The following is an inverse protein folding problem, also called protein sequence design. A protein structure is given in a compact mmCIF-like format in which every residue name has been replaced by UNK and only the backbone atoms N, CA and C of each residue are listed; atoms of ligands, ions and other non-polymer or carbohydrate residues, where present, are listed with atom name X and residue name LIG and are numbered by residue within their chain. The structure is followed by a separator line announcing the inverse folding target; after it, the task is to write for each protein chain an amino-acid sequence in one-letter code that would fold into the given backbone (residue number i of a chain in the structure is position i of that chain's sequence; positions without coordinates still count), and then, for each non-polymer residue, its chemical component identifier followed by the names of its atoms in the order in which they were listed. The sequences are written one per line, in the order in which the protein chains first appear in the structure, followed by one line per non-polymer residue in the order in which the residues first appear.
data_IF_529578680668
#
_entry.id   IF_529578680668
#
_cell.length_a   1.000
_cell.length_b   1.000
_cell.length_c   1.000
_cell.angle_alpha   90.00
_cell.angle_beta   90.00
_cell.angle_gamma   90.00
#
_symmetry.space_group_name_H-M   'P 1'
#
loop_
_entity.id
_entity.type
_entity.pdbx_description
1 polymer ?
#
# COMPACT_ATOMS: atom_id res chain seq x y z
N UNK A 1 21.46 -8.29 16.87
CA UNK A 1 21.91 -9.03 16.24
C UNK A 1 21.50 -8.12 14.76
N UNK A 2 22.27 -8.28 13.27
CA UNK A 2 22.30 -8.47 12.30
C UNK A 2 21.74 -9.53 11.45
N UNK A 3 20.31 -9.56 11.23
CA UNK A 3 20.20 -10.59 10.93
C UNK A 3 18.89 -10.01 9.11
N UNK A 4 19.49 -9.31 8.28
CA UNK A 4 18.78 -8.95 7.33
C UNK A 4 18.25 -10.44 6.57
N UNK A 5 16.78 -10.67 6.86
CA UNK A 5 15.66 -11.56 5.83
C UNK A 5 16.37 -11.17 4.40
N UNK A 6 16.66 -11.82 3.86
CA UNK A 6 16.88 -11.41 2.60
C UNK A 6 15.97 -11.66 1.02
N UNK A 7 14.78 -11.83 1.93
CA UNK A 7 13.33 -12.48 0.75
C UNK A 7 12.45 -11.74 0.49
N UNK A 8 12.88 -10.22 0.34
CA UNK A 8 12.22 -9.01 -0.58
C UNK A 8 12.94 -8.65 -1.40
N UNK A 9 14.29 -8.55 -1.53
CA UNK A 9 15.05 -7.87 -2.53
C UNK A 9 14.99 -8.89 -3.82
N UNK A 10 14.51 -10.10 -3.39
CA UNK A 10 13.67 -11.07 -4.82
C UNK A 10 12.81 -10.51 -5.54
N UNK A 11 11.90 -10.26 -4.75
CA UNK A 11 10.40 -9.27 -5.19
C UNK A 11 10.47 -7.67 -5.90
N UNK A 12 11.14 -7.34 -5.13
CA UNK A 12 12.07 -5.92 -5.48
C UNK A 12 12.61 -6.37 -7.04
N UNK A 13 13.65 -7.02 -6.68
CA UNK A 13 14.61 -7.50 -8.40
C UNK A 13 13.94 -7.93 -9.53
N UNK A 14 13.07 -8.88 -8.76
CA UNK A 14 11.61 -9.17 -9.72
C UNK A 14 10.48 -8.23 -10.23
N UNK A 15 10.05 -7.12 -9.53
CA UNK A 15 9.62 -6.24 -9.83
C UNK A 15 10.40 -5.26 -10.91
N UNK A 16 11.66 -5.05 -10.35
CA UNK A 16 12.65 -3.94 -10.90
C UNK A 16 12.80 -4.69 -12.53
N UNK A 17 13.23 -5.79 -12.30
CA UNK A 17 13.51 -7.07 -13.80
C UNK A 17 12.52 -6.81 -14.54
N UNK A 18 11.34 -6.97 -14.69
CA UNK A 18 10.19 -6.99 -15.37
C UNK A 18 10.05 -5.69 -15.69
N UNK A 19 10.03 -4.32 -14.95
CA UNK A 19 9.72 -2.82 -15.08
C UNK A 19 10.80 -2.51 -15.62
N UNK A 20 12.33 -3.03 -15.78
CA UNK A 20 13.19 -2.24 -17.23
C UNK A 20 13.06 -3.02 -18.05
N UNK A 21 12.91 -4.20 -18.25
CA UNK A 21 12.50 -4.69 -19.88
C UNK A 21 11.33 -3.76 -20.70
N UNK A 22 10.24 -3.11 -19.91
CA UNK A 22 8.99 -2.68 -20.26
C UNK A 22 9.37 -1.20 -20.67
N UNK A 23 10.01 -0.33 -20.06
CA UNK A 23 11.29 0.99 -19.87
C UNK A 23 11.99 0.76 -21.30
N UNK A 24 11.65 1.12 -22.88
CA UNK A 24 12.51 1.02 -23.63
C UNK A 24 13.32 1.67 -23.58
N UNK A 25 14.96 1.56 -24.16
CA UNK A 25 16.10 2.30 -25.25
C UNK A 25 17.32 2.80 -24.08
N UNK A 26 18.27 2.41 -23.47
CA UNK A 26 19.98 2.92 -23.79
C UNK A 26 20.70 2.48 -22.84
N UNK A 27 21.52 1.74 -23.32
CA UNK A 27 22.74 1.13 -22.81
C UNK A 27 22.53 0.70 -21.13
N UNK A 28 23.39 -0.39 -21.27
CA UNK A 28 24.20 -1.46 -21.24
C UNK A 28 24.45 -2.93 -20.45
N UNK A 29 24.54 -3.67 -20.81
CA UNK A 29 25.90 -5.06 -21.26
C UNK A 29 25.80 -5.98 -21.03
N UNK A 30 25.07 -7.04 -22.33
CA UNK A 30 25.60 -8.00 -22.40
C UNK A 30 26.58 -9.16 -22.00
N UNK A 31 26.18 -10.25 -21.29
CA UNK A 31 27.00 -11.32 -21.11
C UNK A 31 26.29 -12.60 -20.58
N UNK A 32 25.38 -13.44 -21.71
CA UNK A 32 26.22 -15.08 -21.55
C UNK A 32 26.03 -15.70 -20.57
N UNK A 33 25.59 -16.87 -20.52
CA UNK A 33 24.84 -17.70 -21.35
C UNK A 33 24.36 -18.82 -21.11
N UNK A 34 23.04 -18.99 -21.71
CA UNK A 34 22.12 -20.28 -21.85
C UNK A 34 20.89 -19.92 -22.51
N UNK A 35 20.95 -19.77 -23.50
CA UNK A 35 19.43 -19.97 -23.99
C UNK A 35 18.34 -19.22 -23.21
N UNK A 36 18.03 -18.22 -22.91
CA UNK A 36 16.85 -17.48 -22.77
C UNK A 36 16.19 -17.00 -23.82
N UNK A 37 15.24 -17.52 -24.44
CA UNK A 37 13.93 -16.70 -25.53
C UNK A 37 13.79 -15.32 -25.13
N UNK A 38 14.02 -14.62 -26.11
CA UNK A 38 13.57 -13.03 -25.70
C UNK A 38 11.80 -12.78 -25.65
N UNK A 39 11.27 -12.84 -24.25
CA UNK A 39 10.22 -12.67 -24.09
C UNK A 39 9.46 -11.51 -25.19
N UNK A 40 8.52 -12.08 -26.01
CA UNK A 40 7.93 -11.58 -27.14
C UNK A 40 6.37 -11.35 -26.29
N UNK A 41 5.92 -10.05 -25.91
CA UNK A 41 4.58 -9.27 -25.54
C UNK A 41 3.58 -10.35 -26.27
N UNK A 42 3.81 -11.11 -27.68
CA UNK A 42 2.98 -11.81 -28.33
C UNK A 42 2.48 -13.35 -27.60
N UNK A 43 3.43 -13.68 -26.92
CA UNK A 43 3.53 -15.44 -26.78
C UNK A 43 2.89 -15.22 -24.85
N UNK A 44 3.01 -14.44 -24.62
CA UNK A 44 2.30 -14.08 -23.09
C UNK A 44 0.76 -14.09 -22.81
N UNK A 45 0.54 -15.10 -22.24
CA UNK A 45 -0.86 -15.92 -21.96
C UNK A 45 -1.60 -14.68 -21.18
N UNK A 46 -0.87 -14.01 -20.42
CA UNK A 46 -1.67 -13.24 -19.44
C UNK A 46 -1.78 -11.71 -20.25
N UNK A 47 -0.65 -11.09 -21.09
CA UNK A 47 -1.21 -10.55 -21.74
C UNK A 47 -2.12 -10.59 -22.80
N UNK A 48 -2.59 -11.57 -23.43
CA UNK A 48 -3.14 -11.80 -23.77
C UNK A 48 -4.72 -12.68 -23.71
N UNK A 49 -4.78 -12.50 -22.30
CA UNK A 49 -6.05 -12.49 -21.25
C UNK A 49 -6.21 -11.17 -21.08
N UNK A 50 -5.85 -10.57 -20.37
CA UNK A 50 -5.83 -9.01 -20.39
C UNK A 50 -6.18 -8.40 -21.40
N UNK A 51 -5.78 -8.00 -22.92
CA UNK A 51 -6.25 -7.63 -24.11
C UNK A 51 -7.77 -8.21 -24.25
N UNK A 52 -7.93 -9.72 -24.31
CA UNK A 52 -8.60 -9.80 -24.68
C UNK A 52 -9.98 -9.60 -23.70
N UNK A 53 -10.07 -8.93 -22.88
CA UNK A 53 -11.11 -8.55 -21.98
C UNK A 53 -11.76 -7.49 -22.38
N UNK A 54 -11.31 -6.81 -23.40
CA UNK A 54 -11.51 -5.47 -24.03
C UNK A 54 -11.94 -4.47 -22.85
N UNK A 55 -11.25 -4.55 -22.08
CA UNK A 55 -11.91 -3.34 -20.05
C UNK A 55 -12.84 -2.12 -20.76
N UNK A 56 -11.69 -1.19 -21.85
CA UNK A 56 -12.06 0.11 -22.32
C UNK A 56 -13.04 0.33 -23.44
N UNK A 57 -13.57 -0.83 -23.80
CA UNK A 57 -14.68 -1.25 -24.49
C UNK A 57 -15.48 -0.18 -24.60
N UNK A 58 -16.01 0.69 -25.34
CA UNK A 58 -16.98 1.48 -25.05
C UNK A 58 -17.36 2.69 -23.94
N UNK A 59 -16.28 3.01 -23.37
CA UNK A 59 -15.79 3.87 -21.86
C UNK A 59 -14.94 4.82 -22.19
N UNK A 60 -15.19 5.89 -22.65
CA UNK A 60 -14.57 7.27 -22.33
C UNK A 60 -13.64 7.29 -21.20
N UNK A 61 -13.95 7.23 -19.95
CA UNK A 61 -13.10 7.27 -18.91
C UNK A 61 -11.75 6.46 -19.51
N UNK A 62 -11.36 5.58 -19.99
CA UNK A 62 -10.18 5.21 -20.44
C UNK A 62 -9.71 4.63 -21.71
N UNK A 63 -10.20 5.70 -22.70
CA UNK A 63 -9.82 5.59 -23.93
C UNK A 63 -8.52 6.09 -24.22
N UNK A 64 -8.06 6.19 -25.46
CA UNK A 64 -6.88 5.87 -25.72
C UNK A 64 -5.37 5.55 -24.96
N UNK A 65 -4.99 6.40 -25.08
CA UNK A 65 -3.21 5.64 -24.28
C UNK A 65 -3.95 5.34 -22.43
N UNK A 66 -4.37 5.64 -21.54
CA UNK A 66 -4.99 5.50 -20.82
C UNK A 66 -5.86 3.44 -20.81
N UNK A 67 -6.49 3.34 -21.99
CA UNK A 67 -6.28 1.74 -21.88
C UNK A 67 -4.99 1.00 -21.74
N UNK A 68 -4.12 1.59 -22.61
CA UNK A 68 -2.45 0.77 -22.29
C UNK A 68 -1.79 1.34 -21.01
N UNK A 69 -2.36 2.70 -20.32
CA UNK A 69 -1.65 2.25 -18.48
C UNK A 69 -2.48 1.03 -18.15
N UNK A 70 -3.93 1.45 -18.03
CA UNK A 70 -4.49 0.14 -17.41
C UNK A 70 -4.09 -1.36 -17.68
N UNK A 71 -4.18 -1.39 -18.87
CA UNK A 71 -3.83 -2.96 -19.33
C UNK A 71 -2.37 -3.25 -18.85
N UNK A 72 -1.38 -2.79 -18.62
CA UNK A 72 -0.10 -2.84 -18.31
C UNK A 72 0.27 -2.61 -16.74
N UNK A 73 -0.91 -2.08 -15.94
CA UNK A 73 -1.27 -2.08 -14.24
C UNK A 73 -1.68 -3.23 -14.27
N UNK A 74 -2.57 -3.93 -14.40
CA UNK A 74 -3.38 -5.02 -14.36
C UNK A 74 -2.58 -6.04 -14.45
N UNK A 75 -1.41 -6.12 -15.51
CA UNK A 75 -0.03 -7.06 -15.84
C UNK A 75 0.82 -6.91 -14.76
N UNK A 76 1.15 -6.20 -14.27
CA UNK A 76 2.43 -5.78 -13.62
C UNK A 76 1.73 -6.39 -12.21
N UNK A 77 0.58 -5.92 -11.52
CA UNK A 77 -0.09 -6.37 -10.85
C UNK A 77 -0.31 -8.24 -10.73
N UNK A 78 -0.93 -8.78 -11.64
CA UNK A 78 -1.19 -10.39 -12.18
C UNK A 78 0.73 -10.82 -11.77
N UNK A 79 1.75 -10.14 -12.02
CA UNK A 79 3.11 -10.72 -12.33
C UNK A 79 3.30 -10.57 -11.04
N UNK A 80 3.33 -9.95 -10.44
CA UNK A 80 3.56 -9.79 -9.06
C UNK A 80 3.18 -10.44 -7.85
N UNK A 81 1.81 -10.72 -8.27
CA UNK A 81 1.42 -12.20 -7.80
C UNK A 81 1.62 -13.33 -8.10
N UNK A 82 1.74 -13.43 -9.28
CA UNK A 82 2.37 -14.83 -9.65
C UNK A 82 3.48 -15.28 -8.66
N UNK A 83 4.63 -14.09 -9.13
CA UNK A 83 5.96 -14.35 -8.38
C UNK A 83 6.07 -14.89 -7.26
N UNK A 84 4.65 -14.36 -5.96
CA UNK A 84 4.84 -14.46 -4.60
C UNK A 84 4.73 -15.90 -4.58
N UNK A 85 3.47 -16.07 -5.45
CA UNK A 85 3.18 -17.99 -5.48
C UNK A 85 4.09 -18.63 -5.58
N UNK A 86 4.53 -18.33 -6.88
CA UNK A 86 5.79 -19.47 -7.34
C UNK A 86 6.87 -19.38 -6.30
N UNK A 87 7.22 -18.27 -5.61
CA UNK A 87 8.24 -18.43 -4.30
C UNK A 87 7.95 -19.29 -3.53
N UNK A 88 6.57 -20.24 -3.43
CA UNK A 88 6.51 -20.62 -2.14
C UNK A 88 5.71 -22.17 -2.61
N UNK A 89 5.15 -22.15 -3.64
CA UNK A 89 5.34 -23.47 -3.93
C UNK A 89 6.37 -24.01 -4.28
N UNK A 90 7.40 -23.23 -5.50
CA UNK A 90 9.06 -23.99 -5.32
C UNK A 90 9.63 -24.44 -3.90
N UNK A 91 9.30 -23.32 -2.94
CA UNK A 91 9.91 -24.29 -1.49
C UNK A 91 9.02 -25.61 -0.89
N UNK A 92 7.75 -25.87 -1.09
CA UNK A 92 7.39 -26.95 -0.96
C UNK A 92 7.55 -28.37 -1.81
N UNK A 93 8.04 -28.11 -2.46
CA UNK A 93 8.84 -29.09 -4.01
C UNK A 93 9.98 -29.67 -4.00
N UNK A 94 10.73 -29.15 -3.03
CA UNK A 94 12.08 -29.26 -2.32
C UNK A 94 11.84 -30.91 -1.81
N UNK A 95 11.09 -31.14 -0.97
CA UNK A 95 11.02 -32.50 -1.07
C UNK A 95 10.56 -33.38 -0.96
N UNK A 96 9.44 -33.64 -2.23
CA UNK A 96 8.72 -34.85 -2.88
C UNK A 96 8.45 -34.61 -4.32
N UNK A 97 8.46 -35.59 -4.52
CA UNK A 97 8.59 -36.04 -6.71
C UNK A 97 7.78 -35.80 -7.17
N UNK A 98 7.75 -35.40 -8.43
CA UNK A 98 7.11 -34.73 -9.51
C UNK A 98 6.38 -34.06 -9.72
N UNK A 99 6.81 -33.14 -10.73
CA UNK A 99 5.61 -31.65 -11.00
C UNK A 99 4.88 -32.35 -11.84
N UNK A 100 3.65 -32.61 -11.27
CA UNK A 100 2.28 -32.69 -12.14
C UNK A 100 2.05 -30.87 -12.50
N UNK A 101 2.45 -30.61 -13.98
CA UNK A 101 2.01 -29.29 -14.72
C UNK A 101 0.52 -28.99 -14.05
N UNK A 102 0.09 -28.68 -13.06
CA UNK A 102 -1.05 -27.76 -12.97
C UNK A 102 -0.89 -26.44 -13.75
N UNK A 103 -2.22 -26.21 -14.61
CA UNK A 103 -2.41 -25.05 -15.00
C UNK A 103 -1.96 -23.85 -13.85
N UNK A 104 -1.87 -22.70 -14.28
CA UNK A 104 -1.04 -21.25 -13.53
C UNK A 104 -2.75 -21.12 -12.57
N UNK A 105 -3.16 -21.43 -11.70
CA UNK A 105 -4.41 -21.12 -10.88
C UNK A 105 -4.20 -19.38 -11.31
N UNK A 106 -3.65 -18.36 -10.99
CA UNK A 106 -3.80 -17.37 -10.92
C UNK A 106 -4.78 -16.97 -12.16
N UNK A 107 -4.91 -17.58 -13.39
CA UNK A 107 -5.34 -17.17 -14.64
C UNK A 107 -7.09 -17.65 -14.82
N UNK A 108 -7.49 -18.20 -13.52
CA UNK A 108 -9.09 -18.65 -13.17
C UNK A 108 -9.47 -16.96 -12.40
N UNK A 109 -8.78 -16.86 -11.15
CA UNK A 109 -9.30 -15.63 -10.36
C UNK A 109 -8.72 -14.54 -11.49
N UNK A 110 -8.12 -14.19 -11.80
CA UNK A 110 -7.61 -13.28 -13.09
C UNK A 110 -8.62 -13.18 -13.97
N UNK A 111 -9.72 -14.05 -14.64
CA UNK A 111 -10.70 -14.19 -15.31
C UNK A 111 -11.57 -13.61 -14.30
N UNK A 112 -12.10 -13.73 -13.32
CA UNK A 112 -13.09 -13.03 -12.29
C UNK A 112 -12.71 -11.87 -12.25
N UNK A 113 -11.60 -11.62 -11.84
CA UNK A 113 -10.88 -10.24 -11.47
C UNK A 113 -11.10 -9.09 -12.48
N UNK A 114 -11.36 -9.23 -13.82
CA UNK A 114 -10.99 -8.42 -15.31
C UNK A 114 -12.66 -8.36 -14.85
N UNK A 115 -13.40 -9.24 -15.03
CA UNK A 115 -14.82 -9.14 -14.70
C UNK A 115 -15.11 -7.86 -13.93
N UNK A 116 -14.69 -8.37 -12.69
CA UNK A 116 -15.34 -7.31 -11.68
C UNK A 116 -14.73 -5.92 -12.08
N UNK A 117 -13.21 -5.56 -12.67
CA UNK A 117 -12.67 -4.70 -12.92
C UNK A 117 -13.75 -3.49 -14.28
N UNK A 118 -14.24 -4.70 -15.31
CA UNK A 118 -14.87 -4.15 -16.16
C UNK A 118 -16.34 -3.56 -15.50
N UNK A 119 -16.65 -3.83 -14.24
CA UNK A 119 -17.81 -3.64 -14.14
C UNK A 119 -17.76 -2.22 -13.16
N UNK A 120 -16.53 -2.07 -12.08
CA UNK A 120 -15.86 -0.60 -11.99
C UNK A 120 -15.73 0.11 -12.97
N UNK A 121 -15.01 -0.29 -14.16
CA UNK A 121 -14.89 1.13 -14.78
C UNK A 121 -16.10 1.27 -15.78
N UNK A 122 -17.23 0.81 -15.73
CA UNK A 122 -18.51 0.78 -16.00
C UNK A 122 -19.59 2.17 -15.54
N UNK A 123 -19.04 1.80 -13.92
CA UNK A 123 -19.53 2.11 -13.05
C UNK A 123 -18.94 3.94 -12.77
N UNK A 124 -17.36 3.85 -13.03
CA UNK A 124 -16.69 4.75 -13.62
C UNK A 124 -16.98 6.21 -13.96
N UNK A 125 -17.22 5.59 -15.18
CA UNK A 125 -17.34 5.84 -16.33
C UNK A 125 -19.12 7.21 -15.98
N UNK A 126 -19.50 6.51 -15.45
CA UNK A 126 -21.11 6.87 -15.04
C UNK A 126 -21.03 8.34 -14.31
N UNK A 127 -19.99 8.28 -13.31
CA UNK A 127 -19.57 9.07 -12.20
C UNK A 127 -18.52 10.45 -13.12
N UNK A 128 -17.69 10.46 -14.20
CA UNK A 128 -17.48 11.17 -14.62
C UNK A 128 -17.95 12.71 -14.91
N UNK A 129 -19.08 12.88 -15.15
CA UNK A 129 -19.84 14.15 -15.20
C UNK A 129 -19.82 14.80 -13.23
N UNK A 130 -19.68 14.33 -12.77
CA UNK A 130 -19.70 14.60 -11.27
C UNK A 130 -18.75 14.66 -10.52
N UNK A 131 -17.19 13.87 -10.91
CA UNK A 131 -16.41 14.01 -10.28
C UNK A 131 -14.78 14.08 -11.32
N UNK A 132 -13.72 14.69 -10.22
CA UNK A 132 -12.68 15.05 -11.19
C UNK A 132 -12.11 13.48 -11.51
N UNK A 133 -12.01 13.68 -12.56
CA UNK A 133 -11.02 12.97 -13.69
C UNK A 133 -9.70 11.91 -12.41
N UNK A 134 -8.91 12.97 -11.95
CA UNK A 134 -7.93 12.57 -11.28
C UNK A 134 -8.06 12.02 -10.11
N UNK A 135 -9.19 12.16 -9.54
CA UNK A 135 -10.32 11.44 -8.72
C UNK A 135 -10.41 10.36 -8.98
N UNK A 136 -10.91 10.07 -9.64
CA UNK A 136 -11.82 8.51 -10.48
C UNK A 136 -10.35 7.94 -10.79
N UNK A 137 -9.50 8.22 -10.95
CA UNK A 137 -8.30 7.49 -11.65
C UNK A 137 -7.59 6.86 -10.32
N UNK A 138 -7.79 7.66 -9.32
CA UNK A 138 -7.09 7.32 -8.22
C UNK A 138 -7.49 6.24 -7.40
N UNK A 139 -9.32 6.34 -7.49
CA UNK A 139 -9.91 5.05 -7.02
C UNK A 139 -10.11 4.11 -7.88
N UNK A 140 -9.75 3.74 -9.23
CA UNK A 140 -10.09 2.97 -10.13
C UNK A 140 -8.23 2.05 -9.33
N UNK A 141 -7.35 2.73 -9.09
CA UNK A 141 -6.40 2.34 -9.17
C UNK A 141 -6.02 1.34 -8.04
N UNK A 142 -6.71 2.05 -6.94
CA UNK A 142 -6.90 1.42 -5.24
C UNK A 142 -7.77 0.26 -5.83
N UNK A 143 -8.70 0.58 -6.12
CA UNK A 143 -9.98 -0.64 -6.20
C UNK A 143 -8.98 -1.88 -6.92
N UNK A 144 -8.77 -1.40 -7.95
CA UNK A 144 -7.32 -2.70 -8.75
C UNK A 144 -6.90 -3.76 -7.55
N UNK A 145 -6.31 -2.58 -6.87
CA UNK A 145 -5.55 -3.40 -6.06
C UNK A 145 -5.97 -3.78 -4.83
N UNK A 146 -6.93 -4.00 -4.15
CA UNK A 146 -7.87 -4.54 -3.72
C UNK A 146 -8.70 -5.45 -3.89
N UNK A 147 -8.86 -5.55 -5.11
CA UNK A 147 -9.04 -6.96 -6.15
C UNK A 147 -8.41 -8.26 -5.95
N UNK A 148 -6.92 -7.22 -6.39
CA UNK A 148 -5.85 -8.59 -6.48
C UNK A 148 -5.40 -9.00 -5.17
N UNK A 149 -5.50 -7.99 -4.00
CA UNK A 149 -5.31 -8.39 -2.65
C UNK A 149 -6.55 -9.34 -2.06
N UNK A 150 -7.60 -9.25 -2.20
CA UNK A 150 -8.44 -9.75 -1.81
C UNK A 150 -8.37 -11.67 -3.10
N UNK A 151 -8.31 -11.51 -4.34
CA UNK A 151 -7.98 -12.63 -5.04
C UNK A 151 -7.13 -13.48 -4.64
N UNK A 152 -5.79 -12.90 -4.38
CA UNK A 152 -4.78 -13.64 -3.63
C UNK A 152 -4.58 -13.98 -2.58
N UNK A 153 -5.57 -13.38 -1.66
CA UNK A 153 -6.02 -14.00 -0.13
C UNK A 153 -6.95 -14.90 -0.24
N UNK A 154 -7.87 -15.05 -0.70
CA UNK A 154 -8.79 -16.03 -1.31
C UNK A 154 -8.12 -17.51 -1.75
N UNK A 155 -7.22 -17.11 -2.98
CA UNK A 155 -5.91 -18.24 -3.25
C UNK A 155 -5.80 -18.98 -2.48
N UNK A 156 -4.59 -18.64 -1.90
CA UNK A 156 -3.94 -18.73 -0.35
C UNK A 156 -5.18 -19.53 0.16
N UNK A 157 -5.85 -19.19 1.06
CA UNK A 157 -6.45 -19.84 1.91
C UNK A 157 -7.46 -21.10 1.63
N UNK A 158 -7.83 -21.04 -0.12
CA UNK A 158 -7.64 -22.50 -0.33
C UNK A 158 -7.15 -23.34 -0.89
N UNK A 159 -5.99 -23.54 -1.04
CA UNK A 159 -5.08 -23.89 -1.49
C UNK A 159 -3.32 -24.30 -1.04
N UNK A 160 -3.44 -23.47 0.60
CA UNK A 160 -2.35 -24.08 1.50
C UNK A 160 -3.08 -25.25 2.26
N UNK A 161 -2.02 -26.33 1.94
CA UNK A 161 -2.25 -28.01 2.87
C UNK A 161 -1.14 -28.11 4.01
N UNK A 162 -1.19 -28.08 4.92
CA UNK A 162 -0.25 -28.46 5.70
C UNK A 162 -1.00 -28.48 7.59
N UNK A 163 -0.03 -28.68 8.61
CA UNK A 163 -0.95 -28.37 10.14
C UNK A 163 -1.50 -27.28 9.97
N UNK A 164 -2.59 -26.96 10.87
CA UNK A 164 -3.38 -25.79 11.17
C UNK A 164 -2.34 -24.46 11.26
N UNK A 165 -1.44 -24.54 12.49
CA UNK A 165 -0.55 -23.39 12.61
C UNK A 165 0.56 -23.06 11.77
N UNK A 166 0.99 -24.09 10.77
CA UNK A 166 2.04 -23.82 9.87
C UNK A 166 1.36 -23.23 8.55
N UNK A 167 -0.43 -23.28 8.71
CA UNK A 167 -1.08 -23.36 7.53
C UNK A 167 -1.26 -21.42 7.93
N UNK A 168 -1.37 -21.57 9.35
CA UNK A 168 -2.15 -19.85 9.77
C UNK A 168 -0.60 -18.82 9.11
N UNK A 169 0.60 -19.45 9.59
CA UNK A 169 1.95 -18.15 9.36
C UNK A 169 2.39 -18.50 7.90
N UNK A 170 1.57 -19.37 7.02
CA UNK A 170 1.81 -19.03 5.74
C UNK A 170 1.17 -18.02 5.28
N UNK A 171 -0.02 -18.47 5.46
CA UNK A 171 -1.23 -17.01 5.76
C UNK A 171 -0.71 -15.81 5.40
N UNK A 172 -0.61 -15.47 6.78
CA UNK A 172 -0.08 -14.46 7.17
C UNK A 172 1.15 -13.72 6.21
N UNK A 173 2.41 -14.56 6.30
CA UNK A 173 3.46 -13.90 5.50
C UNK A 173 2.99 -13.88 3.80
N UNK A 174 1.77 -14.93 3.32
CA UNK A 174 1.49 -14.55 2.18
C UNK A 174 0.50 -13.15 1.64
N UNK A 175 -0.29 -12.84 2.76
CA UNK A 175 -0.82 -11.78 2.91
C UNK A 175 -0.19 -10.35 3.15
N UNK A 176 0.81 -10.68 3.79
CA UNK A 176 1.75 -9.67 3.93
C UNK A 176 2.51 -9.07 2.40
N UNK A 177 3.18 -10.15 2.29
CA UNK A 177 4.20 -10.13 0.95
C UNK A 177 3.64 -9.62 -0.34
N UNK A 178 1.99 -10.20 -0.32
CA UNK A 178 0.61 -9.63 -1.23
C UNK A 178 0.70 -8.56 -1.15
N UNK A 179 0.07 -7.86 0.01
CA UNK A 179 0.12 -6.33 0.38
C UNK A 179 0.89 -5.71 -0.14
N UNK A 180 2.16 -5.69 0.62
CA UNK A 180 3.42 -5.42 0.12
C UNK A 180 3.55 -4.59 -1.12
N UNK A 181 3.41 -6.22 -2.05
CA UNK A 181 3.75 -6.06 -3.61
C UNK A 181 2.66 -4.95 -4.43
N UNK A 182 1.81 -5.49 -4.05
CA UNK A 182 0.64 -4.54 -4.08
C UNK A 182 0.38 -3.22 -4.32
N UNK A 183 1.05 -2.92 -2.81
CA UNK A 183 1.24 -1.68 -2.97
C UNK A 183 2.54 -0.55 -3.55
N UNK A 184 3.40 -1.35 -3.30
CA UNK A 184 4.42 -0.90 -4.44
C UNK A 184 3.89 -0.87 -5.89
N UNK A 185 3.29 -1.67 -6.58
CA UNK A 185 2.79 -1.83 -8.05
C UNK A 185 1.60 -0.17 -8.07
N UNK A 186 1.23 0.15 -7.25
CA UNK A 186 0.25 1.11 -6.91
C UNK A 186 0.82 2.26 -6.85
N UNK A 187 1.69 2.52 -5.95
CA UNK A 187 2.88 3.88 -5.79
C UNK A 187 3.51 4.28 -6.86
N UNK A 188 3.69 2.78 -7.75
CA UNK A 188 4.78 3.68 -9.21
C UNK A 188 3.70 3.75 -10.38
N UNK A 189 2.88 3.06 -10.19
CA UNK A 189 1.62 3.24 -11.01
C UNK A 189 0.68 4.82 -11.05
N UNK A 190 0.56 5.43 -9.71
CA UNK A 190 0.43 6.70 -9.53
C UNK A 190 1.04 7.62 -9.77
N UNK A 191 2.55 7.52 -9.91
CA UNK A 191 3.42 8.18 -10.13
C UNK A 191 3.80 8.02 -11.48
N UNK A 192 3.49 7.01 -12.16
CA UNK A 192 3.21 6.64 -13.96
C UNK A 192 2.25 7.70 -14.47
N UNK A 193 0.78 7.44 -13.94
CA UNK A 193 -0.39 8.14 -14.18
C UNK A 193 0.10 9.87 -14.20
N UNK A 194 0.05 10.23 -13.20
CA UNK A 194 0.89 11.83 -13.39
C UNK A 194 2.06 12.35 -14.47
N UNK A 195 2.84 11.36 -14.35
CA UNK A 195 3.75 12.17 -15.02
C UNK A 195 3.80 11.59 -16.58
N UNK A 196 3.56 10.65 -16.93
CA UNK A 196 3.41 10.12 -18.13
C UNK A 196 1.79 10.42 -18.79
N UNK A 197 0.85 10.33 -18.34
CA UNK A 197 -0.59 10.63 -18.49
C UNK A 197 -0.93 11.89 -18.21
N UNK A 198 -0.79 12.78 -17.37
CA UNK A 198 -0.60 14.15 -16.95
C UNK A 198 -2.15 14.16 -15.79
N UNK A 199 -2.18 12.62 -15.60
CA UNK A 199 -3.85 12.63 -14.55
C UNK A 199 -3.42 12.76 -12.94
N UNK A 200 -2.88 13.73 -12.42
CA UNK A 200 -2.16 14.01 -11.11
C UNK A 200 -3.02 14.50 -10.05
N UNK A 201 -2.72 13.81 -8.76
CA UNK A 201 -3.45 14.13 -7.60
C UNK A 201 -2.65 15.38 -7.15
N UNK A 202 -3.76 16.29 -7.16
CA UNK A 202 -3.77 17.42 -6.85
C UNK A 202 -4.11 18.38 -5.09
N UNK A 203 -4.63 17.57 -4.86
CA UNK A 203 -5.14 17.44 -3.27
C UNK A 203 -4.22 16.68 -2.21
N UNK A 204 -3.34 16.50 -1.55
CA UNK A 204 -2.59 15.90 -0.33
C UNK A 204 -2.76 16.24 0.87
N UNK A 205 -3.94 17.56 1.51
CA UNK A 205 -3.85 17.56 2.75
C UNK A 205 -3.28 17.00 3.75
N UNK A 206 -4.04 16.22 3.89
CA UNK A 206 -3.38 14.82 4.87
C UNK A 206 -2.47 14.58 5.13
N UNK A 207 -1.33 14.21 4.37
CA UNK A 207 0.09 14.34 4.11
C UNK A 207 1.08 15.71 4.03
N UNK A 208 0.35 16.91 3.64
CA UNK A 208 1.12 18.56 4.33
C UNK A 208 0.84 18.44 5.23
N UNK A 209 -0.05 18.12 6.31
CA UNK A 209 -0.53 18.34 7.80
C UNK A 209 0.39 17.57 8.27
N UNK A 210 -0.06 16.66 8.05
CA UNK A 210 1.12 15.51 8.93
C UNK A 210 2.94 15.68 9.00
N UNK A 211 3.51 15.93 7.80
CA UNK A 211 4.23 16.37 7.58
C UNK A 211 4.79 17.85 8.65
N UNK A 212 3.99 18.64 8.57
CA UNK A 212 4.06 19.93 9.23
C UNK A 212 3.82 20.05 10.62
N UNK A 213 3.25 18.57 11.20
CA UNK A 213 2.66 18.14 12.66
C UNK A 213 4.23 17.55 13.05
N UNK A 214 4.67 16.50 12.36
CA UNK A 214 5.91 15.77 12.56
C UNK A 214 7.02 16.90 12.51
N UNK A 215 7.11 17.42 11.76
CA UNK A 215 8.71 18.37 11.52
C UNK A 215 8.09 19.08 12.84
N UNK A 216 7.41 19.63 13.67
CA UNK A 216 7.03 20.77 14.70
C UNK A 216 7.87 19.89 15.74
N UNK A 217 7.93 18.39 15.73
CA UNK A 217 8.86 17.50 17.16
C UNK A 217 10.11 17.92 16.50
N UNK A 218 11.33 18.75 16.15
CA UNK A 218 12.27 18.56 15.77
C UNK A 218 12.93 19.97 16.97
N UNK A 219 11.93 20.65 16.96
CA UNK A 219 12.61 21.65 18.07
C UNK A 219 11.81 21.38 18.87
N UNK A 220 11.25 20.33 19.67
CA UNK A 220 10.21 20.19 21.13
C UNK A 220 11.44 19.02 21.55
N UNK A 221 11.86 19.59 23.06
CA UNK A 221 12.05 18.44 23.83
C UNK A 221 11.31 17.45 24.41
N UNK A 222 12.18 16.20 24.43
CA UNK A 222 11.69 14.56 24.19
C UNK A 222 10.84 14.87 25.63
N UNK A 223 10.95 14.83 26.37
CA UNK A 223 9.87 14.87 27.58
C UNK A 223 8.21 15.45 26.75
N UNK A 224 8.78 16.53 26.05
CA UNK A 224 7.10 17.07 25.30
C UNK A 224 6.84 16.17 24.31
N UNK A 225 7.25 15.23 23.68
CA UNK A 225 7.16 14.71 22.36
C UNK A 225 6.47 13.02 23.52
N UNK A 226 7.33 12.72 23.98
CA UNK A 226 6.89 11.48 25.10
C UNK A 226 5.54 11.74 25.73
N UNK A 227 4.96 12.71 26.01
CA UNK A 227 4.09 13.40 26.52
C UNK A 227 2.34 13.52 25.21
N UNK A 228 3.21 13.95 24.18
CA UNK A 228 2.36 13.62 23.11
C UNK A 228 1.84 12.56 22.81
N UNK A 229 2.84 11.41 22.73
CA UNK A 229 2.82 10.03 22.57
C UNK A 229 2.16 9.30 23.48
N UNK A 230 1.48 9.47 24.68
CA UNK A 230 0.81 9.55 26.09
C UNK A 230 -0.47 9.47 25.84
N UNK A 231 -0.64 11.10 25.39
CA UNK A 231 -2.09 11.49 25.08
C UNK A 231 -3.03 10.92 23.95
N UNK A 232 -1.94 10.55 22.83
CA UNK A 232 -2.31 9.22 21.88
C UNK A 232 -2.38 8.47 21.90
N UNK A 233 -1.63 7.35 22.50
CA UNK A 233 -1.67 6.05 23.27
C UNK A 233 -3.08 5.92 24.28
N UNK A 234 -3.34 7.10 25.25
CA UNK A 234 -4.72 7.26 25.99
C UNK A 234 -6.02 7.29 25.27
N UNK A 235 -5.85 7.74 24.00
CA UNK A 235 -6.67 8.60 22.96
C UNK A 235 -7.18 7.07 22.62
N UNK A 236 -6.56 6.31 21.72
CA UNK A 236 -6.33 5.08 21.00
C UNK A 236 -7.04 3.75 21.34
N UNK A 237 -6.96 3.84 23.06
CA UNK A 237 -7.45 2.77 23.81
C UNK A 237 -9.18 2.54 23.91
N UNK A 238 -9.51 4.33 23.72
CA UNK A 238 -10.79 4.47 23.11
C UNK A 238 -11.82 4.62 22.11
N UNK A 239 -10.75 4.12 20.70
CA UNK A 239 -11.21 3.51 19.46
C UNK A 239 -11.34 2.20 19.38
N UNK A 240 -12.12 2.40 18.10
CA UNK A 240 -11.83 0.99 17.23
C UNK A 240 -10.82 0.02 16.73
N UNK A 241 -9.51 0.88 17.10
CA UNK A 241 -8.44 0.80 16.15
C UNK A 241 -8.18 -0.91 16.20
N UNK A 242 -8.17 -1.48 17.80
CA UNK A 242 -7.76 -2.57 17.81
C UNK A 242 -8.31 -3.60 17.91
N UNK A 243 -9.63 -3.60 17.35
CA UNK A 243 -10.73 -4.80 17.15
C UNK A 243 -10.05 -4.96 15.98
N UNK A 244 -10.12 -4.26 14.91
CA UNK A 244 -9.37 -4.50 13.76
C UNK A 244 -8.48 -5.03 13.39
N UNK A 245 -6.88 -4.80 14.44
CA UNK A 245 -5.88 -6.23 14.72
C UNK A 245 -5.55 -6.95 14.96
N UNK A 246 -4.63 -7.84 14.70
CA UNK A 246 -4.49 -9.25 15.16
C UNK A 246 -4.21 -8.86 17.06
N UNK A 247 -3.90 -9.88 17.73
CA UNK A 247 -4.15 -9.98 19.21
C UNK A 247 -2.14 -9.69 19.50
N UNK A 248 -1.88 -9.87 18.59
CA UNK A 248 -0.34 -10.02 19.12
C UNK A 248 -0.05 -8.61 18.23
N UNK A 249 -0.49 -7.80 17.17
CA UNK A 249 -0.11 -7.25 16.54
C UNK A 249 -0.71 -6.00 17.54
N UNK A 250 -1.81 -6.15 18.20
CA UNK A 250 -2.36 -5.00 19.37
C UNK A 250 -1.16 -5.04 20.46
N UNK A 251 -1.17 -6.26 21.04
CA UNK A 251 0.02 -6.12 22.08
C UNK A 251 1.15 -5.11 21.93
N UNK A 252 2.10 -5.81 20.85
CA UNK A 252 2.76 -4.74 20.53
C UNK A 252 3.16 -3.90 20.12
N UNK A 253 1.51 -3.01 19.49
CA UNK A 253 1.46 -1.63 19.39
C UNK A 253 1.18 -1.24 20.63
N UNK A 254 0.87 -1.47 21.65
CA UNK A 254 0.64 -0.89 22.86
C UNK A 254 1.83 -0.98 23.74
N UNK A 255 2.51 -2.08 23.33
CA UNK A 255 4.02 -2.09 24.08
C UNK A 255 4.90 -0.61 23.61
N UNK A 256 5.30 -0.53 22.36
CA UNK A 256 5.86 0.33 21.33
C UNK A 256 5.09 1.57 22.02
N UNK A 257 3.95 1.77 21.70
CA UNK A 257 3.58 3.07 22.52
C UNK A 257 3.67 3.86 23.94
N UNK A 258 3.52 2.73 24.93
CA UNK A 258 4.43 2.94 26.18
C UNK A 258 6.02 3.00 26.47
N UNK A 259 6.41 2.51 25.50
CA UNK A 259 7.93 2.15 25.53
C UNK A 259 8.24 3.95 24.97
N UNK A 260 7.42 4.34 24.31
CA UNK A 260 8.01 5.84 23.50
C UNK A 260 6.99 6.87 24.36
N UNK A 261 6.25 6.23 25.21
CA UNK A 261 6.01 7.43 26.23
C UNK A 261 6.44 7.52 27.83
N UNK A 262 6.96 6.10 27.88
CA UNK A 262 7.52 6.63 29.55
C UNK A 262 9.10 5.43 29.12
N UNK A 263 9.63 4.83 28.64
CA UNK A 263 10.82 4.66 28.36
C UNK A 263 11.61 5.54 28.31
N UNK A 264 13.07 5.30 29.10
CA UNK A 264 14.47 6.35 28.86
C UNK A 264 15.36 5.84 27.50
N UNK A 265 14.81 4.67 27.41
CA UNK A 265 16.12 3.73 26.33
C UNK A 265 15.41 3.99 24.87
N UNK A 266 14.12 4.64 24.42
CA UNK A 266 13.13 5.00 23.39
C UNK A 266 13.43 6.42 23.06
N UNK A 267 14.16 6.78 22.24
CA UNK A 267 13.54 8.15 22.16
C UNK A 267 12.71 8.40 21.07
N UNK A 268 11.73 8.81 21.67
CA UNK A 268 10.28 9.10 20.67
C UNK A 268 10.32 10.26 19.80
N UNK A 269 10.54 11.45 19.79
CA UNK A 269 11.45 12.36 19.03
C UNK A 269 11.91 11.70 17.75
N UNK A 270 13.02 10.89 18.08
CA UNK A 270 14.04 10.02 17.14
C UNK A 270 13.05 9.24 15.77
N UNK A 271 12.21 8.28 16.36
CA UNK A 271 11.09 7.80 15.95
C UNK A 271 10.22 8.61 14.97
N UNK A 272 9.81 9.43 15.73
CA UNK A 272 8.61 10.73 15.10
C UNK A 272 9.31 11.27 13.86
N UNK A 273 10.66 11.52 13.93
CA UNK A 273 10.87 12.22 13.06
C UNK A 273 11.83 11.22 11.72
N UNK A 274 11.87 9.85 12.59
CA UNK A 274 11.84 9.04 11.42
C UNK A 274 10.69 8.77 10.26
N UNK A 275 9.86 8.96 11.06
CA UNK A 275 8.65 8.60 9.88
C UNK A 275 8.39 10.15 9.06
N UNK A 276 8.74 11.17 10.00
CA UNK A 276 8.77 12.89 9.17
C UNK A 276 9.34 12.58 8.39
N UNK A 277 10.48 12.12 8.07
CA UNK A 277 11.64 11.73 6.82
C UNK A 277 10.74 10.92 5.62
N UNK A 278 10.03 9.72 5.84
CA UNK A 278 9.45 9.39 4.74
C UNK A 278 8.22 10.03 4.69
N UNK A 279 7.25 10.78 5.33
CA UNK A 279 6.54 11.60 4.77
C UNK A 279 6.89 12.93 4.12
N UNK A 280 8.10 13.37 4.01
CA UNK A 280 8.84 14.31 3.00
C UNK A 280 9.18 13.58 2.13
N UNK A 281 9.75 12.34 1.98
CA UNK A 281 10.34 11.72 0.79
C UNK A 281 8.65 11.62 -0.51
N UNK A 282 7.72 11.00 0.76
CA UNK A 282 6.20 10.96 -0.53
C UNK A 282 5.84 12.50 -1.35
N UNK A 283 6.21 13.58 -0.20
CA UNK A 283 5.86 14.69 -1.23
C UNK A 283 6.79 15.40 -2.05
N UNK A 284 8.20 15.17 -1.48
CA UNK A 284 8.97 14.98 -3.05
C UNK A 284 8.84 14.41 -4.00
N UNK A 285 8.10 13.37 -3.61
CA UNK A 285 8.32 11.84 -4.86
C UNK A 285 7.08 12.68 -6.24
N UNK A 286 6.03 13.08 -5.08
CA UNK A 286 4.12 14.36 -5.65
C UNK A 286 5.26 15.49 -6.19
N UNK A 287 5.47 16.02 -5.87
CA UNK A 287 6.37 17.15 -6.12
C UNK A 287 6.82 16.92 -7.52
N UNK A 288 8.08 15.90 -8.13
CA UNK A 288 8.97 15.25 -8.84
C UNK A 288 8.43 14.82 -9.94
N UNK A 289 6.90 14.20 -9.41
CA UNK A 289 6.53 13.46 -9.97
C UNK A 289 7.10 11.91 -10.29
N UNK A 290 7.75 11.31 -9.93
CA UNK A 290 8.46 10.66 -9.60
C UNK A 290 8.66 9.35 -8.35
N UNK A 291 8.86 8.40 -8.55
CA UNK A 291 8.80 7.08 -8.46
C UNK A 291 9.74 7.04 -7.41
N UNK A 292 9.96 7.26 -6.24
CA UNK A 292 11.31 6.56 -5.38
C UNK A 292 11.43 5.66 -5.02
N UNK A 293 12.20 4.25 -5.25
CA UNK A 293 12.44 2.68 -5.06
C UNK A 293 13.04 2.96 -3.14
N UNK A 294 11.86 2.93 -2.54
CA UNK A 294 12.25 2.62 -0.63
C UNK A 294 12.09 1.36 0.02
N UNK A 295 12.23 2.01 1.27
CA UNK A 295 12.48 0.36 2.26
C UNK A 295 10.76 0.25 2.49
N UNK A 296 10.17 -1.36 2.85
CA UNK A 296 8.96 -1.68 2.35
C UNK A 296 7.92 -0.92 3.46
N UNK A 297 8.49 -0.46 4.99
CA UNK A 297 8.07 0.20 5.38
C UNK A 297 7.58 2.03 4.80
N UNK A 298 8.62 2.50 4.22
CA UNK A 298 8.23 4.18 3.70
C UNK A 298 7.28 3.45 2.48
N UNK A 299 7.25 2.70 1.56
CA UNK A 299 6.09 2.86 1.01
C UNK A 299 5.01 2.25 1.53
N UNK A 300 4.54 1.78 2.04
CA UNK A 300 3.49 1.16 3.14
C UNK A 300 3.07 2.78 3.06
N UNK A 301 3.53 3.12 4.28
CA UNK A 301 3.31 5.10 4.39
C UNK A 301 3.28 5.73 3.69
N UNK A 302 3.99 5.80 2.23
CA UNK A 302 3.41 6.20 0.74
C UNK A 302 2.11 6.27 0.49
N UNK A 303 1.49 4.61 0.54
CA UNK A 303 0.57 4.19 0.06
C UNK A 303 -0.95 4.41 1.07
N UNK A 304 -0.50 4.19 2.15
CA UNK A 304 -1.80 4.69 3.53
C UNK A 304 -1.65 6.19 3.58
N UNK A 305 -0.81 6.91 3.23
CA UNK A 305 -1.06 8.54 2.89
C UNK A 305 -1.72 8.79 1.69
N UNK A 306 -1.21 7.84 0.45
CA UNK A 306 -2.45 8.09 -0.50
C UNK A 306 -3.80 7.96 -0.59
N UNK A 307 -4.10 6.65 0.62
CA UNK A 307 -5.96 6.07 0.80
C UNK A 307 -6.18 7.33 1.30
N UNK A 308 -5.41 7.83 2.41
CA UNK A 308 -6.10 8.78 3.34
C UNK A 308 -6.22 10.35 2.44
N UNK A 309 -5.06 10.59 1.68
CA UNK A 309 -5.20 11.46 0.86
C UNK A 309 -7.07 11.55 -0.14
N UNK A 310 -6.71 10.33 -0.16
CA UNK A 310 -7.83 9.80 -1.13
C UNK A 310 -9.52 9.82 -0.76
N UNK A 311 -9.16 9.45 1.04
CA UNK A 311 -10.38 9.47 1.63
C UNK A 311 -11.17 11.00 1.90
N UNK A 312 -10.39 11.84 1.96
CA UNK A 312 -10.42 13.37 2.50
C UNK A 312 -10.52 13.97 1.00
N UNK A 313 -10.07 14.03 0.46
CA UNK A 313 -10.39 14.76 -0.97
C UNK A 313 -11.41 14.78 -1.58
N UNK A 314 -12.48 13.61 -1.18
CA UNK A 314 -13.71 13.72 -1.84
C UNK A 314 -14.65 15.06 -0.92
N UNK A 315 -14.36 15.09 0.50
CA UNK A 315 -14.81 15.94 1.12
C UNK A 315 -14.31 17.63 0.81
N UNK A 316 -13.35 17.97 0.41
CA UNK A 316 -12.47 19.24 0.42
C UNK A 316 -12.32 19.73 1.98
N UNK A 317 -12.28 18.25 2.80
CA UNK A 317 -12.07 18.55 4.11
C UNK A 317 -11.04 18.44 4.71
N UNK A 318 -9.98 19.28 5.23
CA UNK A 318 -8.36 18.79 6.44
C UNK A 318 -9.23 18.60 7.69
N UNK A 319 -9.15 16.74 7.63
CA UNK A 319 -9.49 16.62 9.09
C UNK A 319 -8.54 17.27 10.19
N UNK A 320 -7.50 17.51 10.11
CA UNK A 320 -6.27 17.70 10.84
C UNK A 320 -6.47 19.10 10.94
N UNK A 321 -7.37 20.13 10.41
CA UNK A 321 -7.10 21.69 10.74
C UNK A 321 -7.59 22.15 11.78
N UNK A 322 -8.70 21.54 12.73
CA UNK A 322 -9.22 22.13 14.14
C UNK A 322 -8.21 21.69 15.14
N UNK A 323 -7.66 20.46 14.61
CA UNK A 323 -6.44 19.78 15.58
C UNK A 323 -5.13 20.17 15.53
N UNK A 324 -4.90 20.73 14.37
CA UNK A 324 -3.68 21.63 14.33
C UNK A 324 -3.36 23.20 15.06
N UNK A 325 -4.41 23.59 14.76
CA UNK A 325 -5.17 24.84 15.74
C UNK A 325 -4.56 24.87 17.11
N UNK A 326 -5.33 23.51 17.74
CA UNK A 326 -5.53 23.16 19.20
C UNK A 326 -3.62 22.70 19.53
N UNK A 327 -2.93 21.52 18.67
CA UNK A 327 -1.76 21.49 18.97
C UNK A 327 -0.80 22.95 18.91
N UNK A 328 -1.13 23.66 18.18
CA UNK A 328 0.00 25.06 18.16
C UNK A 328 -0.99 25.41 20.10
N UNK A 329 -1.63 25.91 20.04
CA UNK A 329 -2.19 26.11 21.38
C UNK A 329 -1.18 25.23 22.59
N UNK A 330 -1.26 24.27 22.33
CA UNK A 330 -0.77 23.44 23.61
C UNK A 330 0.68 23.33 23.30
N UNK A 331 1.31 23.36 22.40
CA UNK A 331 2.70 23.73 22.26
C UNK A 331 3.21 25.10 23.33
N UNK A 332 2.30 26.27 23.16
CA UNK A 332 2.58 27.38 23.62
C UNK A 332 2.59 27.42 25.45
N UNK A 333 1.41 26.87 25.37
CA UNK A 333 0.03 27.18 26.38
C UNK A 333 0.80 25.81 27.99
N UNK A 334 0.69 24.73 27.31
CA UNK A 334 1.03 23.38 27.82
C UNK A 334 -0.47 22.68 28.78
N UNK A 335 -1.57 23.37 28.27
CA UNK A 335 -3.14 23.26 28.15
C UNK A 335 -3.10 21.71 28.09
N UNK A 336 -4.35 21.21 28.21
CA UNK A 336 -4.71 19.08 28.03
C UNK A 336 -4.66 19.82 26.47
N UNK A 337 -4.24 18.56 25.60
CA UNK A 337 -4.33 18.32 24.15
C UNK A 337 -5.22 16.72 24.32
N UNK A 338 -5.08 16.14 25.53
CA UNK A 338 -6.32 14.97 24.97
C UNK A 338 -7.97 14.54 24.32
N UNK A 339 -8.32 16.09 24.73
CA UNK A 339 -10.04 16.61 23.70
C UNK A 339 -9.55 16.55 22.68
N UNK A 340 -8.52 16.99 21.99
CA UNK A 340 -8.85 17.59 20.14
C UNK A 340 -8.42 16.68 20.37
N UNK A 341 -7.24 15.48 20.46
CA UNK A 341 -6.42 14.19 20.16
C UNK A 341 -7.62 13.10 19.48
N UNK A 342 -8.93 12.94 20.98
CA UNK A 342 -9.58 12.39 20.72
C UNK A 342 -11.00 12.37 19.74
N UNK A 343 -10.79 14.07 19.40
CA UNK A 343 -11.91 14.01 18.55
C UNK A 343 -11.63 13.85 16.85
N UNK A 344 -10.09 14.08 16.79
CA UNK A 344 -9.32 14.02 15.32
C UNK A 344 -9.54 12.61 15.27
N UNK A 345 -9.22 11.61 16.22
CA UNK A 345 -9.15 10.15 16.16
C UNK A 345 -10.75 9.31 15.90
N UNK A 346 -11.48 10.41 16.51
CA UNK A 346 -12.96 10.00 16.05
C UNK A 346 -13.23 10.41 14.98
N UNK A 347 -13.28 12.01 14.40
CA UNK A 347 -13.43 11.78 12.76
C UNK A 347 -12.61 11.52 11.82
N UNK A 348 -11.54 10.92 12.02
CA UNK A 348 -11.02 9.81 11.24
C UNK A 348 -11.74 8.48 11.32
N UNK A 349 -12.06 7.88 12.28
CA UNK A 349 -12.64 6.37 12.49
C UNK A 349 -13.84 6.86 11.84
N UNK A 350 -14.99 7.53 11.81
CA UNK A 350 -16.02 8.03 11.05
C UNK A 350 -15.86 8.05 9.74
N UNK A 351 -14.86 9.23 9.45
CA UNK A 351 -14.34 9.27 7.73
C UNK A 351 -14.09 7.63 6.99
N UNK A 352 -13.59 6.71 8.00
CA UNK A 352 -13.08 5.34 7.48
C UNK A 352 -14.32 4.82 7.19
N UNK A 353 -15.29 4.68 8.39
CA UNK A 353 -16.66 4.33 8.29
C UNK A 353 -17.52 4.08 7.01
N UNK A 354 -17.53 5.30 6.35
CA UNK A 354 -18.59 6.13 5.41
C UNK A 354 -17.91 5.51 3.90
N UNK A 355 -16.85 4.82 3.99
CA UNK A 355 -15.72 4.32 3.00
C UNK A 355 -16.41 3.09 2.57
N UNK A 356 -16.59 3.02 1.05
CA UNK A 356 -16.63 1.44 0.43
C UNK A 356 -16.23 0.28 0.94
N UNK A 357 -16.62 -0.65 1.82
CA UNK A 357 -15.87 -1.72 2.43
C UNK A 357 -14.67 -2.24 2.03
N UNK A 358 -14.51 -2.56 0.54
CA UNK A 358 -13.14 -2.64 0.06
C UNK A 358 -12.34 -1.45 -0.17
N UNK A 359 -12.56 -0.63 0.16
CA UNK A 359 -11.11 0.41 0.45
C UNK A 359 -11.04 0.79 2.20
N UNK A 360 -12.16 0.30 2.52
CA UNK A 360 -11.68 0.20 4.03
C UNK A 360 -10.72 -1.03 4.30
N UNK A 361 -11.48 -2.04 3.83
CA UNK A 361 -10.63 -3.27 4.06
C UNK A 361 -9.24 -3.10 3.76
N UNK A 362 -8.78 -2.50 2.34
CA UNK A 362 -7.47 -2.33 1.82
C UNK A 362 -6.45 -1.56 2.71
N UNK A 363 -7.10 -0.55 3.60
CA UNK A 363 -6.02 0.51 4.36
C UNK A 363 -5.88 -0.14 5.84
N UNK A 364 -6.99 -0.92 6.07
CA UNK A 364 -6.76 -2.03 7.44
C UNK A 364 -5.54 -2.87 6.80
N UNK A 365 -5.46 -3.46 6.07
CA UNK A 365 -4.24 -5.13 5.44
C UNK A 365 -3.11 -4.05 5.46
N UNK A 366 -3.20 -2.61 4.85
CA UNK A 366 -2.03 -1.52 4.28
C UNK A 366 -1.42 -1.54 6.14
N UNK A 367 -2.13 -0.75 7.15
CA UNK A 367 -1.84 -0.72 8.29
C UNK A 367 -1.01 -1.97 8.67
N UNK A 368 -1.78 -2.98 9.13
CA UNK A 368 -1.30 -4.40 9.35
C UNK A 368 -0.15 -4.34 8.93
N UNK A 369 0.20 -4.41 7.58
CA UNK A 369 1.38 -5.26 6.99
C UNK A 369 2.20 -4.30 7.56
N UNK A 370 2.02 -2.81 7.76
CA UNK A 370 2.82 -2.04 8.15
C UNK A 370 3.55 -2.40 9.39
N UNK A 371 2.32 -2.26 10.09
CA UNK A 371 2.42 -2.79 12.26
C UNK A 371 3.49 -4.06 12.09
N UNK A 372 2.64 -5.16 11.14
CA UNK A 372 3.52 -6.47 11.03
C UNK A 372 5.38 -6.39 10.92
N UNK A 373 5.62 -5.83 9.45
CA UNK A 373 7.07 -5.19 9.18
C UNK A 373 7.96 -4.43 9.97
N UNK A 374 7.25 -3.73 10.89
CA UNK A 374 8.06 -2.43 12.00
C UNK A 374 8.01 -3.03 13.16
N UNK A 375 7.23 -3.90 14.00
CA UNK A 375 7.01 -4.65 15.02
C UNK A 375 7.40 -6.09 15.25
N UNK A 376 7.06 -6.77 14.52
CA UNK A 376 7.47 -8.41 14.49
C UNK A 376 8.16 -9.22 13.12
N UNK A 377 9.47 -8.33 12.67
CA UNK A 377 9.91 -8.57 11.39
C UNK A 377 10.35 -10.70 10.85
N UNK A 378 9.82 -11.22 11.91
CA UNK A 378 10.45 -12.82 11.58
C UNK A 378 10.21 -13.43 10.32
#
# INVERSE_FOLDING_TARGET
MQGSVSFGKEVIDTISHYMRRNAGAGAAASASGRRSIPFSKETDVIYIIIQSAYLCRDLQFCEGELELFLNEYIMVQTKSIETIFEGIFNQKHLTDEQPKMEKPLIFEELKKCLREIRKLLRHINMKLRVESSSYLWVEVIKKISVMFQTAAILLAAERIEGNPDEIEQVKKKLTQKTVIATSIVEGKYESKLCSEYHVCVKAFAVTKTLETLLGSFKEMEEENVKLFIRYVSEALLETKLYSHLTEETSNELQIILNDMAYSDSVSAKGVLLSIHKAVEDRLNALQLKTHMVNGRDVELVHVILSDMDHVYGKSSFDPFHLFMKSFYGWQRTRKRLSGPIRSLLKDLTDAISDLPEDLSYKLINEVRAFLEITVDPE
#
